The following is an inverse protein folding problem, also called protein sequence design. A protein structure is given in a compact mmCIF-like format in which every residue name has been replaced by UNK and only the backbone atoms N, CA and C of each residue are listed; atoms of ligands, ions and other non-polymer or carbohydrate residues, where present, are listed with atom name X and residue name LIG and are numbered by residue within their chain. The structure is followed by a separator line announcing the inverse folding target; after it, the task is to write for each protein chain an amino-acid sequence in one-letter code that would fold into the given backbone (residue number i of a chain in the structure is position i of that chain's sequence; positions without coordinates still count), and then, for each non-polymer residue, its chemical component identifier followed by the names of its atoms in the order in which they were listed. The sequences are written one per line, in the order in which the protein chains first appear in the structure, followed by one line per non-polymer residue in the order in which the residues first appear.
data_IF_077190662858
#
_entry.id   IF_077190662858
#
_cell.length_a   1.000
_cell.length_b   1.000
_cell.length_c   1.000
_cell.angle_alpha   90.00
_cell.angle_beta   90.00
_cell.angle_gamma   90.00
#
_symmetry.space_group_name_H-M   'P 1'
#
loop_
_entity.id
_entity.type
_entity.pdbx_description
1 polymer ?
#
# COMPACT_ATOMS: atom_id res chain seq x y z
N UNK A 1 -17.10 -16.05 25.47
CA UNK A 1 -16.25 -14.53 25.69
C UNK A 1 -17.50 -13.32 24.55
N UNK A 2 -17.45 -12.36 25.75
CA UNK A 2 -18.63 -11.14 25.21
C UNK A 2 -17.28 -9.78 25.31
N UNK A 3 -17.18 -9.56 23.89
CA UNK A 3 -17.07 -8.09 23.30
C UNK A 3 -17.40 -6.74 23.99
N UNK A 4 -17.03 -6.41 25.25
CA UNK A 4 -17.74 -5.01 25.09
C UNK A 4 -17.02 -3.75 23.68
N UNK A 5 -18.20 -2.73 24.02
CA UNK A 5 -17.82 -1.72 23.11
C UNK A 5 -15.94 -0.94 23.16
N UNK A 6 -15.09 -1.37 22.44
CA UNK A 6 -14.03 -1.07 22.53
C UNK A 6 -13.41 0.06 21.47
N UNK A 7 -12.61 0.86 21.08
CA UNK A 7 -11.96 1.65 20.52
C UNK A 7 -11.35 0.86 19.47
N UNK A 8 -11.03 -0.62 19.43
CA UNK A 8 -10.45 -1.40 18.45
C UNK A 8 -11.26 -1.44 17.47
N UNK A 9 -10.81 -0.60 16.15
CA UNK A 9 -12.03 -1.00 15.56
C UNK A 9 -11.88 -2.81 14.60
N UNK A 10 -10.66 -3.45 14.99
CA UNK A 10 -10.48 -4.44 14.11
C UNK A 10 -10.53 -5.43 14.93
N UNK A 11 -11.61 -6.50 15.71
CA UNK A 11 -11.80 -7.29 16.80
C UNK A 11 -10.76 -8.59 16.20
N UNK A 12 -9.58 -8.66 17.38
CA UNK A 12 -8.71 -9.93 16.34
C UNK A 12 -8.98 -11.35 17.46
N UNK A 13 -8.88 -12.32 16.99
CA UNK A 13 -8.87 -13.70 17.74
C UNK A 13 -7.34 -14.24 17.64
N UNK A 14 -6.57 -13.88 18.93
CA UNK A 14 -4.80 -13.78 19.13
C UNK A 14 -4.94 -15.30 20.07
N UNK A 15 -3.92 -16.09 19.83
CA UNK A 15 -3.73 -17.14 20.27
C UNK A 15 -1.83 -16.79 20.91
N UNK A 16 -1.85 -16.54 22.23
CA UNK A 16 -0.58 -16.07 22.25
C UNK A 16 -0.06 -17.28 23.37
N UNK A 17 1.30 -17.72 22.31
CA UNK A 17 2.02 -18.95 22.70
C UNK A 17 3.55 -18.71 23.92
N UNK A 18 3.13 -17.19 24.04
CA UNK A 18 4.14 -16.99 24.94
C UNK A 18 4.46 -16.97 26.20
N UNK A 19 5.28 -17.34 26.93
CA UNK A 19 5.59 -17.48 28.39
C UNK A 19 4.57 -16.69 29.46
N UNK A 20 3.86 -17.66 30.33
CA UNK A 20 3.25 -16.50 31.43
C UNK A 20 4.21 -16.13 32.69
N UNK A 21 3.69 -15.50 32.87
CA UNK A 21 4.71 -14.57 34.29
C UNK A 21 5.22 -15.48 34.48
N UNK A 22 6.17 -15.95 35.42
CA UNK A 22 7.20 -16.46 35.96
C UNK A 22 8.03 -17.75 35.11
N UNK A 23 7.56 -18.03 33.54
CA UNK A 23 8.18 -19.04 33.05
C UNK A 23 9.31 -18.67 32.20
N UNK A 24 10.54 -19.25 32.39
CA UNK A 24 11.57 -18.68 31.28
C UNK A 24 11.78 -19.15 30.18
N UNK A 25 10.98 -20.75 29.64
CA UNK A 25 11.24 -21.31 28.97
C UNK A 25 10.23 -22.34 28.68
N UNK A 26 9.89 -22.18 27.15
CA UNK A 26 8.58 -23.82 26.40
C UNK A 26 9.52 -24.32 26.25
N UNK A 27 9.82 -25.81 26.91
CA UNK A 27 10.68 -26.58 26.70
C UNK A 27 10.29 -27.63 25.94
N UNK A 28 8.98 -27.99 25.81
CA UNK A 28 8.08 -28.78 25.06
C UNK A 28 7.86 -28.62 23.46
N UNK A 29 7.37 -29.20 22.62
CA UNK A 29 6.51 -28.80 21.43
C UNK A 29 5.03 -28.79 21.77
N UNK A 30 4.79 -28.09 21.54
CA UNK A 30 3.12 -27.41 21.50
C UNK A 30 2.45 -28.04 20.21
N UNK A 31 1.27 -28.98 19.90
CA UNK A 31 0.01 -28.64 18.55
C UNK A 31 -0.93 -28.11 19.39
N UNK A 32 -1.70 -26.83 18.92
CA UNK A 32 -2.88 -25.96 19.00
C UNK A 32 -3.58 -26.66 18.10
N UNK A 33 -4.83 -27.40 17.68
CA UNK A 33 -5.97 -27.50 16.72
C UNK A 33 -6.73 -26.96 16.77
N UNK A 34 -7.60 -26.47 16.15
CA UNK A 34 -8.35 -25.50 16.10
C UNK A 34 -9.73 -25.81 14.97
N UNK A 35 -10.57 -26.65 15.49
CA UNK A 35 -11.86 -26.90 14.69
C UNK A 35 -13.06 -25.87 14.58
N UNK A 36 -14.00 -25.90 13.70
CA UNK A 36 -15.33 -25.18 13.77
C UNK A 36 -15.05 -23.46 14.41
N UNK A 37 -14.05 -22.77 14.22
CA UNK A 37 -14.44 -21.22 14.72
C UNK A 37 -15.57 -20.96 13.88
N UNK A 38 -16.24 -20.13 14.94
CA UNK A 38 -17.84 -19.48 14.42
C UNK A 38 -17.45 -18.45 15.14
N UNK A 39 -18.27 -17.45 14.65
CA UNK A 39 -18.65 -16.27 15.52
C UNK A 39 -19.88 -15.79 15.03
N UNK A 40 -20.69 -15.13 16.04
CA UNK A 40 -22.32 -15.40 15.74
C UNK A 40 -22.52 -13.96 16.25
N UNK A 41 -23.24 -12.98 16.12
CA UNK A 41 -24.11 -12.05 16.63
C UNK A 41 -25.16 -12.45 17.74
N UNK A 42 -24.87 -12.41 18.94
CA UNK A 42 -26.43 -12.85 19.69
C UNK A 42 -27.25 -12.14 20.11
N UNK A 43 -27.07 -10.18 19.85
CA UNK A 43 -28.07 -9.49 19.78
C UNK A 43 -27.72 -8.27 18.94
N UNK A 44 -28.33 -7.96 18.05
CA UNK A 44 -28.00 -7.24 17.30
C UNK A 44 -28.51 -6.08 17.03
N UNK A 45 -29.39 -5.98 18.55
CA UNK A 45 -29.66 -4.62 18.67
C UNK A 45 -29.91 -3.52 18.52
N UNK A 46 -27.96 -3.33 18.57
CA UNK A 46 -27.02 -1.89 18.41
C UNK A 46 -26.09 -2.34 17.45
N UNK A 47 -26.61 -3.69 16.80
CA UNK A 47 -25.55 -3.52 15.62
C UNK A 47 -26.42 -2.35 14.48
N UNK A 48 -25.30 -1.45 14.23
CA UNK A 48 -25.81 -0.13 12.70
C UNK A 48 -25.95 -0.54 11.79
N UNK A 49 -27.10 -1.29 11.16
CA UNK A 49 -27.45 -1.47 9.86
C UNK A 49 -26.98 -0.36 8.68
N UNK A 50 -25.79 -0.86 8.62
CA UNK A 50 -24.67 -0.26 7.33
C UNK A 50 -26.19 -0.62 6.18
N UNK A 51 -27.18 0.04 5.98
CA UNK A 51 -28.34 0.64 5.02
C UNK A 51 -27.08 0.92 4.10
N UNK A 52 -27.19 -0.01 3.45
CA UNK A 52 -26.65 -0.19 1.68
C UNK A 52 -24.99 0.40 1.83
N UNK A 53 -24.73 -1.08 2.37
CA UNK A 53 -23.36 -1.12 2.00
C UNK A 53 -22.63 -0.76 0.52
N UNK A 54 -22.27 0.37 0.20
CA UNK A 54 -21.53 0.46 -1.17
C UNK A 54 -21.42 -0.44 -1.56
N UNK A 55 -21.84 -0.61 -2.98
CA UNK A 55 -21.71 -1.82 -3.70
C UNK A 55 -20.73 -2.13 -4.29
N UNK A 56 -19.71 -2.99 -4.39
CA UNK A 56 -18.46 -2.91 -5.11
C UNK A 56 -18.28 -2.28 -6.35
N UNK A 57 -17.82 -1.09 -6.86
CA UNK A 57 -17.69 -1.11 -8.24
C UNK A 57 -17.09 -1.82 -9.25
N UNK A 58 -18.29 -2.34 -9.75
CA UNK A 58 -18.14 -3.01 -11.36
C UNK A 58 -17.00 -2.99 -12.11
N UNK A 59 -16.72 -1.81 -12.85
CA UNK A 59 -16.31 -1.26 -13.61
C UNK A 59 -14.72 -0.54 -12.93
N UNK A 60 -13.56 -1.34 -13.14
CA UNK A 60 -12.63 -1.17 -12.90
C UNK A 60 -11.48 -0.79 -13.78
N UNK A 61 -10.63 0.77 -13.30
CA UNK A 61 -9.44 0.83 -14.34
C UNK A 61 -8.64 0.91 -13.39
N UNK A 62 -7.08 1.25 -13.29
CA UNK A 62 -5.68 1.81 -12.40
C UNK A 62 -6.33 3.50 -11.94
N UNK A 63 -6.48 3.10 -10.90
CA UNK A 63 -7.10 4.97 -10.06
C UNK A 63 -5.90 5.82 -10.29
N UNK A 64 -4.51 5.42 -10.07
CA UNK A 64 -3.45 6.51 -10.43
C UNK A 64 -3.78 7.16 -11.60
N UNK A 65 -3.93 5.84 -13.01
CA UNK A 65 -3.97 6.65 -14.01
C UNK A 65 -3.35 6.06 -15.05
N UNK A 66 -2.69 5.94 -16.71
CA UNK A 66 -2.06 5.98 -17.37
C UNK A 66 -1.55 7.21 -18.25
N UNK A 67 0.10 6.76 -18.39
CA UNK A 67 0.48 7.37 -19.63
C UNK A 67 -0.11 7.35 -20.45
N UNK A 68 -0.07 8.50 -21.45
CA UNK A 68 -0.17 8.38 -22.65
C UNK A 68 -0.36 7.51 -23.52
N UNK A 69 0.96 6.85 -23.46
CA UNK A 69 1.42 5.61 -24.38
C UNK A 69 1.45 4.04 -23.56
N UNK A 70 0.64 4.26 -22.71
CA UNK A 70 0.51 3.16 -22.01
C UNK A 70 -0.50 2.25 -22.58
N UNK A 71 -0.32 0.81 -22.47
CA UNK A 71 -1.66 -0.15 -22.53
C UNK A 71 -2.59 0.02 -21.52
N UNK A 72 -3.63 0.05 -22.08
CA UNK A 72 -4.76 1.10 -20.96
C UNK A 72 -5.79 -0.34 -21.41
N UNK A 73 -6.34 -0.42 -19.51
CA UNK A 73 -7.35 -1.98 -20.03
C UNK A 73 -8.29 -1.57 -18.77
N UNK A 74 -9.82 -1.72 -19.25
CA UNK A 74 -10.83 -1.35 -18.36
C UNK A 74 -11.09 -2.78 -17.76
N UNK A 75 -11.52 -3.55 -16.73
CA UNK A 75 -12.20 -4.63 -16.55
C UNK A 75 -13.29 -4.38 -15.80
N UNK A 76 -14.38 -5.33 -16.23
CA UNK A 76 -15.46 -5.41 -15.62
C UNK A 76 -16.20 -7.19 -14.73
N UNK A 77 -16.73 -6.63 -14.24
CA UNK A 77 -17.22 -8.02 -13.94
C UNK A 77 -18.45 -8.94 -13.90
N UNK A 78 -19.06 -8.18 -14.85
CA UNK A 78 -20.36 -8.01 -15.32
C UNK A 78 -20.19 -9.31 -16.72
N UNK A 79 -21.37 -10.11 -16.70
CA UNK A 79 -21.47 -10.52 -18.09
C UNK A 79 -22.36 -10.13 -19.48
N UNK A 80 -23.09 -9.26 -18.91
CA UNK A 80 -24.27 -8.64 -19.62
C UNK A 80 -23.41 -7.35 -20.32
N UNK A 81 -22.78 -6.69 -20.13
CA UNK A 81 -21.53 -5.27 -20.11
C UNK A 81 -20.77 -5.71 -21.73
N UNK A 82 -21.13 -5.39 -22.85
CA UNK A 82 -20.71 -5.36 -24.15
C UNK A 82 -19.65 -4.35 -24.19
N UNK A 83 -20.48 -3.04 -23.80
CA UNK A 83 -19.53 -1.54 -24.64
C UNK A 83 -19.12 -1.03 -23.33
N UNK A 84 -18.38 -0.38 -23.50
CA UNK A 84 -17.64 0.72 -22.41
C UNK A 84 -17.94 2.36 -22.80
N UNK A 85 -17.96 3.20 -22.10
CA UNK A 85 -17.34 4.69 -22.91
C UNK A 85 -16.65 5.36 -22.48
N UNK A 86 -15.66 6.12 -22.41
CA UNK A 86 -14.55 7.15 -21.40
C UNK A 86 -15.48 8.55 -21.70
N UNK A 87 -15.72 8.73 -20.85
CA UNK A 87 -15.99 10.22 -20.62
C UNK A 87 -15.42 11.50 -19.52
N UNK A 88 -15.71 12.48 -20.08
CA UNK A 88 -14.30 13.77 -19.08
C UNK A 88 -15.31 13.68 -18.10
N UNK A 89 -15.17 14.01 -17.16
CA UNK A 89 -15.36 14.05 -15.22
C UNK A 89 -15.84 14.89 -15.32
N UNK A 90 -15.39 16.14 -15.72
CA UNK A 90 -16.37 17.22 -15.46
C UNK A 90 -17.58 18.07 -16.18
N UNK A 91 -17.54 17.43 -17.87
CA UNK A 91 -18.33 17.70 -18.54
C UNK A 91 -19.54 16.03 -18.98
N UNK A 92 -19.10 15.60 -18.57
CA UNK A 92 -19.69 13.77 -18.94
C UNK A 92 -19.54 13.45 -20.75
N UNK A 93 -18.63 14.43 -21.80
CA UNK A 93 -18.95 14.15 -22.85
C UNK A 93 -18.34 13.07 -22.97
N UNK A 94 -18.80 12.31 -24.05
CA UNK A 94 -18.43 11.09 -24.82
C UNK A 94 -16.75 11.28 -25.62
N UNK A 95 -15.74 10.66 -24.86
CA UNK A 95 -14.36 10.89 -25.87
C UNK A 95 -13.92 9.55 -26.30
N UNK A 96 -14.37 8.71 -26.62
CA UNK A 96 -14.20 7.40 -26.42
C UNK A 96 -15.22 6.32 -26.26
N UNK A 97 -15.94 5.25 -27.30
CA UNK A 97 -16.02 4.28 -27.25
C UNK A 97 -15.41 2.76 -27.89
N UNK A 98 -15.24 1.86 -26.68
CA UNK A 98 -14.95 0.79 -26.51
C UNK A 98 -15.50 -0.45 -26.85
N UNK A 99 -15.19 -1.81 -26.85
CA UNK A 99 -16.13 -3.06 -26.60
C UNK A 99 -15.54 -3.87 -25.37
N UNK A 100 -15.42 -4.77 -24.86
CA UNK A 100 -15.10 -5.47 -23.93
C UNK A 100 -15.25 -6.66 -24.76
N UNK A 101 -13.82 -7.58 -24.30
CA UNK A 101 -13.66 -8.89 -25.24
C UNK A 101 -14.34 -9.95 -23.98
N UNK A 102 -14.64 -11.39 -24.55
CA UNK A 102 -15.02 -12.38 -24.23
C UNK A 102 -15.11 -12.32 -22.79
N UNK A 103 -15.73 -13.36 -22.35
CA UNK A 103 -16.09 -13.44 -20.62
C UNK A 103 -15.04 -14.23 -20.53
N UNK A 104 -13.61 -14.28 -19.29
CA UNK A 104 -13.06 -15.49 -18.88
C UNK A 104 -12.80 -15.32 -17.66
N UNK A 105 -12.51 -16.47 -17.31
CA UNK A 105 -12.22 -16.48 -15.41
C UNK A 105 -11.06 -16.08 -15.07
N UNK A 106 -10.65 -15.31 -14.31
CA UNK A 106 -9.48 -14.59 -13.41
C UNK A 106 -9.15 -15.37 -12.18
N UNK A 107 -8.23 -16.21 -12.08
CA UNK A 107 -7.53 -17.10 -10.89
C UNK A 107 -7.52 -16.44 -10.17
N UNK A 108 -7.16 -15.23 -10.50
CA UNK A 108 -6.37 -14.62 -8.91
C UNK A 108 -7.20 -13.53 -8.54
N UNK A 109 -8.14 -13.19 -9.45
CA UNK A 109 -9.87 -12.19 -8.78
C UNK A 109 -10.83 -13.23 -8.19
N UNK A 110 -10.54 -14.55 -8.67
CA UNK A 110 -11.52 -15.86 -8.33
C UNK A 110 -12.97 -15.73 -8.81
N UNK A 111 -12.85 -14.59 -10.07
CA UNK A 111 -14.18 -14.00 -10.95
C UNK A 111 -14.37 -14.17 -12.20
N UNK A 112 -15.18 -14.45 -13.15
CA UNK A 112 -15.76 -14.00 -13.94
C UNK A 112 -15.48 -12.69 -14.74
N UNK A 113 -14.45 -12.50 -15.37
CA UNK A 113 -14.23 -10.87 -16.08
C UNK A 113 -14.52 -10.34 -17.50
N UNK A 114 -14.63 -9.43 -18.07
CA UNK A 114 -14.41 -9.03 -19.12
C UNK A 114 -13.31 -7.70 -19.59
N UNK A 115 -12.21 -7.97 -20.53
CA UNK A 115 -11.52 -6.86 -20.60
C UNK A 115 -11.82 -5.54 -21.74
N UNK A 116 -11.67 -4.49 -21.59
CA UNK A 116 -11.86 -3.70 -22.74
C UNK A 116 -10.37 -3.24 -22.90
N UNK A 117 -10.21 -2.67 -24.26
CA UNK A 117 -8.86 -2.03 -24.71
C UNK A 117 -9.46 -0.40 -24.74
N UNK A 118 -8.47 0.55 -24.25
CA UNK A 118 -8.84 1.95 -24.73
C UNK A 118 -6.88 2.18 -24.95
N UNK A 119 -6.38 1.75 -25.33
CA UNK A 119 -4.74 2.18 -25.33
C UNK A 119 -4.81 2.78 -26.87
N UNK A 120 -5.53 3.24 -27.64
CA UNK A 120 -5.43 3.79 -28.50
C UNK A 120 -6.00 5.50 -28.14
N UNK A 121 -6.34 5.25 -26.85
CA UNK A 121 -7.18 6.84 -26.52
C UNK A 121 -5.69 7.34 -26.08
N UNK A 122 -5.38 8.55 -25.96
CA UNK A 122 -4.36 8.81 -25.52
C UNK A 122 -4.27 10.16 -25.08
N UNK A 123 -5.60 10.86 -25.59
CA UNK A 123 -5.87 12.54 -24.61
C UNK A 123 -5.33 12.65 -22.86
N UNK A 124 -4.41 13.71 -22.98
CA UNK A 124 -4.50 13.96 -21.55
C UNK A 124 -5.84 14.56 -20.74
N UNK A 125 -6.19 13.85 -19.41
CA UNK A 125 -7.14 14.26 -19.18
C UNK A 125 -7.88 13.76 -17.81
N UNK A 126 -8.58 13.91 -17.14
CA UNK A 126 -9.37 12.96 -16.03
C UNK A 126 -10.79 12.93 -16.65
N UNK A 127 -10.69 11.38 -16.40
CA UNK A 127 -11.89 10.51 -16.77
C UNK A 127 -12.51 9.72 -16.24
N UNK A 128 -13.72 9.15 -16.36
CA UNK A 128 -14.60 8.03 -15.89
C UNK A 128 -15.16 7.12 -16.92
N UNK A 129 -15.02 5.90 -16.79
CA UNK A 129 -15.72 4.88 -17.63
C UNK A 129 -17.07 4.61 -16.93
N UNK A 130 -17.49 4.63 -18.05
CA UNK A 130 -19.68 4.34 -18.47
C UNK A 130 -19.60 3.35 -18.66
N UNK A 131 -19.94 2.07 -18.41
CA UNK A 131 -20.66 0.53 -18.65
C UNK A 131 -22.00 0.31 -18.50
N UNK A 132 -22.73 -0.09 -19.17
CA UNK A 132 -24.07 -0.53 -18.92
C UNK A 132 -24.01 -2.23 -19.39
N UNK A 133 -24.90 -2.82 -17.44
CA UNK A 133 -25.15 -2.33 -16.83
C UNK A 133 -24.59 -1.75 -15.27
N UNK A 134 -23.17 -2.14 -15.52
CA UNK A 134 -22.61 -1.86 -14.43
C UNK A 134 -21.98 -0.64 -13.79
N UNK A 135 -22.48 0.41 -14.85
CA UNK A 135 -22.44 1.82 -14.21
C UNK A 135 -20.99 2.70 -14.32
N UNK A 136 -20.51 2.86 -12.96
CA UNK A 136 -19.32 4.24 -13.57
C UNK A 136 -18.10 3.45 -12.85
N UNK A 137 -17.18 3.76 -13.51
CA UNK A 137 -15.80 3.40 -12.39
C UNK A 137 -15.42 4.69 -11.14
N UNK A 138 -14.33 4.30 -11.07
CA UNK A 138 -13.38 5.45 -10.03
C UNK A 138 -12.76 6.64 -11.27
N UNK A 139 -13.07 7.71 -11.24
CA UNK A 139 -12.10 9.02 -11.89
C UNK A 139 -10.67 8.28 -11.87
N UNK A 140 -9.81 8.57 -13.01
CA UNK A 140 -8.44 8.18 -13.76
C UNK A 140 -8.28 9.52 -14.19
N UNK A 141 -6.93 9.61 -14.30
CA UNK A 141 -6.06 10.30 -15.19
C UNK A 141 -5.12 9.59 -16.62
N UNK A 142 -5.30 10.44 -17.42
CA UNK A 142 -3.93 9.93 -18.50
C UNK A 142 -3.07 11.65 -18.55
N UNK A 143 -1.71 11.29 -18.40
CA UNK A 143 -0.82 11.96 -18.25
C UNK A 143 0.69 11.89 -18.25
N UNK A 144 1.80 12.12 -18.52
CA UNK A 144 2.98 12.01 -18.59
C UNK A 144 3.50 11.68 -17.37
N UNK A 145 3.14 12.63 -16.09
CA UNK A 145 3.00 13.26 -15.14
C UNK A 145 2.74 12.46 -13.67
N UNK A 146 1.77 11.58 -13.81
CA UNK A 146 1.03 10.48 -12.94
C UNK A 146 1.40 10.18 -12.19
N UNK A 147 2.89 10.00 -12.06
CA UNK A 147 3.61 9.20 -11.08
C UNK A 147 4.78 9.65 -10.25
N UNK A 148 4.52 11.22 -10.42
CA UNK A 148 5.62 12.50 -9.94
C UNK A 148 5.30 12.12 -8.39
N UNK A 149 4.58 12.61 -8.27
CA UNK A 149 4.04 12.78 -6.70
C UNK A 149 3.87 11.56 -6.13
N UNK A 150 3.06 10.21 -6.70
CA UNK A 150 3.50 8.57 -6.04
C UNK A 150 4.99 8.23 -5.90
N UNK A 151 5.85 8.65 -6.75
CA UNK A 151 6.96 8.71 -6.37
C UNK A 151 8.02 9.20 -5.51
N UNK A 152 7.69 10.63 -5.62
CA UNK A 152 7.87 11.58 -4.30
C UNK A 152 7.31 10.93 -2.88
N UNK A 153 6.32 10.49 -2.80
CA UNK A 153 5.20 9.78 -1.48
C UNK A 153 6.33 8.29 -1.03
N UNK A 154 6.57 8.01 -1.94
CA UNK A 154 7.37 6.70 -1.74
C UNK A 154 9.03 7.18 -1.22
N UNK A 155 9.40 7.80 -1.58
CA UNK A 155 10.46 8.27 -0.86
C UNK A 155 10.75 9.08 0.17
N UNK A 156 9.56 10.05 0.59
CA UNK A 156 8.92 10.53 1.88
C UNK A 156 8.36 9.55 2.83
N UNK A 157 8.19 8.53 2.12
CA UNK A 157 7.97 7.20 3.22
C UNK A 157 9.18 6.40 3.89
N UNK A 158 10.17 6.62 3.08
CA UNK A 158 10.93 5.97 3.42
C UNK A 158 12.11 6.72 4.80
N UNK A 159 12.35 8.49 4.44
CA UNK A 159 12.07 9.23 5.16
C UNK A 159 11.54 9.29 6.07
N UNK A 160 10.14 8.67 6.46
CA UNK A 160 9.19 9.06 7.49
C UNK A 160 9.58 7.70 8.67
N UNK A 161 10.34 6.99 8.38
CA UNK A 161 11.11 5.10 8.75
C UNK A 161 12.42 5.56 9.35
N UNK A 162 12.87 6.21 9.13
CA UNK A 162 14.34 6.89 9.61
C UNK A 162 14.87 6.83 10.75
N UNK A 163 15.52 6.00 11.07
CA UNK A 163 16.58 5.71 12.83
C UNK A 163 17.53 6.18 12.66
N UNK A 164 17.78 6.54 14.08
CA UNK A 164 19.06 7.39 14.08
C UNK A 164 19.31 8.78 13.37
N UNK A 165 17.87 9.03 13.47
CA UNK A 165 18.24 10.69 13.25
C UNK A 165 16.95 11.24 13.52
N UNK A 166 16.27 12.50 13.65
CA UNK A 166 15.35 13.10 13.80
C UNK A 166 14.75 13.65 12.53
N UNK A 167 13.29 13.60 12.70
CA UNK A 167 12.51 13.38 11.73
C UNK A 167 11.55 14.28 12.28
N UNK A 168 11.55 15.27 11.02
CA UNK A 168 11.39 16.70 11.67
C UNK A 168 9.72 17.00 10.94
N UNK A 169 8.71 17.85 11.86
CA UNK A 169 7.79 17.82 12.02
C UNK A 169 6.95 18.54 10.33
N UNK A 170 7.83 19.87 10.62
CA UNK A 170 7.96 20.21 8.69
C UNK A 170 7.71 19.37 7.09
N UNK A 171 8.32 18.31 7.54
CA UNK A 171 8.41 17.21 6.52
C UNK A 171 7.35 15.98 6.75
N UNK A 172 7.63 15.44 7.89
CA UNK A 172 6.55 14.72 8.22
C UNK A 172 5.09 14.47 8.83
N UNK A 173 4.93 15.60 9.60
CA UNK A 173 3.76 15.79 10.13
C UNK A 173 3.61 15.48 11.02
N UNK A 174 2.76 14.21 11.23
CA UNK A 174 2.16 13.40 12.39
C UNK A 174 3.26 12.54 12.88
N UNK A 175 3.99 12.09 11.79
CA UNK A 175 5.04 11.10 11.90
C UNK A 175 6.51 11.68 12.30
N UNK A 176 6.40 12.86 12.54
CA UNK A 176 7.91 13.35 13.27
C UNK A 176 8.16 12.73 14.38
N UNK A 177 9.56 12.13 14.76
CA UNK A 177 9.60 11.92 15.81
C UNK A 177 11.17 12.42 16.38
N UNK A 178 12.02 12.52 17.34
CA UNK A 178 13.28 12.74 17.75
C UNK A 178 13.97 11.29 17.17
N UNK A 179 15.85 11.86 17.28
CA UNK A 179 16.48 10.79 16.90
C UNK A 179 16.19 9.45 18.07
N UNK A 180 16.17 8.13 17.29
CA UNK A 180 16.08 6.98 18.25
C UNK A 180 16.82 6.00 18.53
N UNK A 181 17.16 5.07 18.89
CA UNK A 181 18.30 4.08 19.45
C UNK A 181 19.38 4.60 18.95
N UNK A 182 19.78 5.60 19.27
CA UNK A 182 21.32 6.32 19.38
C UNK A 182 22.22 5.20 20.54
N UNK A 183 21.94 4.09 21.34
CA UNK A 183 22.44 3.21 22.15
C UNK A 183 23.63 2.86 21.21
N UNK A 184 24.42 2.21 21.71
CA UNK A 184 24.67 0.47 21.16
C UNK A 184 24.09 -0.27 21.76
N UNK A 185 23.71 -1.27 20.58
CA UNK A 185 23.67 -2.66 21.16
C UNK A 185 24.15 -3.88 21.59
N UNK A 186 24.20 -4.55 22.78
CA UNK A 186 24.93 -5.13 22.87
C UNK A 186 24.61 -6.74 21.92
N UNK A 187 25.35 -7.19 21.86
CA UNK A 187 25.66 -8.81 20.89
C UNK A 187 25.22 -9.74 21.65
N UNK A 188 23.92 -10.16 21.27
CA UNK A 188 23.40 -11.36 21.59
C UNK A 188 23.67 -12.70 21.30
N UNK A 189 24.35 -12.89 22.75
CA UNK A 189 24.60 -14.60 22.84
C UNK A 189 26.25 -14.42 23.09
N UNK A 190 26.60 -12.50 23.07
CA UNK A 190 28.22 -12.50 23.42
C UNK A 190 28.47 -12.53 24.90
N UNK A 191 28.74 -13.22 25.60
CA UNK A 191 29.78 -13.39 27.27
C UNK A 191 30.15 -12.21 27.89
N UNK A 192 30.83 -11.57 26.61
CA UNK A 192 32.11 -10.52 26.47
C UNK A 192 31.37 -9.49 26.59
N UNK A 193 29.70 -8.93 26.50
CA UNK A 193 29.50 -7.79 26.61
C UNK A 193 29.97 -7.00 25.84
N UNK A 194 30.51 -7.50 24.56
CA UNK A 194 30.17 -6.81 22.94
C UNK A 194 29.39 -5.89 23.01
N UNK A 195 29.64 -4.42 22.55
CA UNK A 195 28.60 -3.54 22.07
C UNK A 195 29.14 -3.44 20.59
N UNK A 196 27.86 -2.28 19.87
CA UNK A 196 28.19 -2.27 18.33
C UNK A 196 27.21 -0.62 18.23
N UNK A 197 28.19 0.28 17.50
CA UNK A 197 27.12 1.00 17.28
C UNK A 197 25.99 0.10 16.19
N UNK A 198 24.53 0.56 16.13
CA UNK A 198 23.77 0.07 15.28
C UNK A 198 22.53 1.11 14.86
N UNK A 199 23.00 2.76 15.12
CA UNK A 199 21.93 3.13 14.37
C UNK A 199 21.68 3.75 13.17
N UNK A 200 20.93 4.02 13.11
CA UNK A 200 20.73 4.38 11.46
C UNK A 200 19.75 3.42 10.63
N UNK A 201 19.55 3.36 9.82
CA UNK A 201 18.53 2.48 8.68
C UNK A 201 16.82 2.94 8.81
N UNK A 202 16.19 2.03 8.30
CA UNK A 202 14.64 2.41 8.68
C UNK A 202 14.27 1.15 9.44
N UNK A 203 13.31 2.06 10.29
CA UNK A 203 11.95 0.65 11.08
C UNK A 203 11.53 0.28 10.13
N UNK A 204 10.92 -1.06 10.50
CA UNK A 204 10.37 -2.18 9.61
C UNK A 204 9.20 -1.78 9.74
N UNK A 205 8.19 -2.41 10.91
CA UNK A 205 7.00 -1.88 11.54
C UNK A 205 6.82 -1.16 12.94
N UNK A 206 5.82 -1.29 13.67
CA UNK A 206 5.36 -0.79 14.96
C UNK A 206 6.57 -1.47 16.19
N UNK A 207 7.22 -2.59 15.73
CA UNK A 207 7.92 -3.03 16.60
C UNK A 207 9.61 -2.20 16.93
N UNK A 208 9.34 -1.41 15.83
CA UNK A 208 10.44 -0.64 15.36
C UNK A 208 11.89 -1.51 15.24
N UNK A 209 11.90 -2.74 15.09
CA UNK A 209 12.62 -3.66 14.37
C UNK A 209 13.51 -2.65 13.00
N UNK A 210 14.78 -3.32 13.01
CA UNK A 210 15.33 -2.70 11.67
C UNK A 210 16.49 -4.28 11.19
N UNK A 211 15.75 -4.67 9.97
CA UNK A 211 16.04 -6.02 9.45
C UNK A 211 17.68 -5.74 8.43
N UNK A 212 18.66 -6.47 8.82
CA UNK A 212 19.94 -6.16 7.86
C UNK A 212 18.68 -6.78 6.09
N UNK A 213 18.50 -7.80 5.78
CA UNK A 213 17.54 -8.33 4.61
C UNK A 213 16.81 -6.92 4.26
N UNK A 214 15.73 -6.66 4.70
CA UNK A 214 15.23 -5.30 4.76
C UNK A 214 15.45 -4.05 3.98
N UNK A 215 16.58 -3.69 5.21
CA UNK A 215 17.15 -2.31 4.35
C UNK A 215 18.20 -2.81 3.64
N UNK A 216 18.77 -4.03 3.39
CA UNK A 216 19.72 -4.02 2.26
C UNK A 216 19.03 -4.03 0.97
N UNK A 217 17.75 -4.40 0.91
CA UNK A 217 16.71 -4.68 -0.03
C UNK A 217 16.14 -3.43 -0.92
N UNK A 218 15.97 -2.51 0.65
CA UNK A 218 15.40 -1.04 0.28
C UNK A 218 16.95 0.01 -0.47
N UNK A 219 17.73 -0.48 -0.17
CA UNK A 219 18.86 0.02 -0.94
C UNK A 219 19.26 -0.23 -2.09
N UNK A 220 19.16 -1.58 -2.45
CA UNK A 220 19.12 -1.98 -3.80
C UNK A 220 18.14 -1.87 -4.45
N UNK A 221 16.78 -1.50 -4.48
CA UNK A 221 15.59 -1.00 -4.81
C UNK A 221 15.93 0.71 -4.94
N UNK A 222 16.44 1.37 -4.38
CA UNK A 222 17.05 2.66 -4.80
C UNK A 222 17.89 3.08 -5.43
N UNK A 223 19.34 2.22 -5.72
CA UNK A 223 20.08 2.39 -6.85
C UNK A 223 19.55 1.69 -8.54
N UNK A 224 19.02 0.62 -8.01
CA UNK A 224 18.21 0.26 -9.17
C UNK A 224 16.95 1.30 -9.62
N UNK A 225 16.26 1.99 -9.13
CA UNK A 225 15.67 3.25 -9.43
C UNK A 225 16.76 4.23 -10.26
N UNK A 226 17.71 4.64 -9.41
CA UNK A 226 18.85 5.65 -10.25
C UNK A 226 19.06 4.80 -11.45
N UNK A 227 19.47 3.76 -11.30
CA UNK A 227 20.51 3.28 -12.62
C UNK A 227 19.28 2.72 -14.00
N UNK A 228 18.38 2.74 -13.78
CA UNK A 228 17.24 1.55 -14.89
C UNK A 228 16.78 2.69 -15.06
N UNK A 229 16.31 3.39 -14.13
CA UNK A 229 14.99 4.65 -14.30
C UNK A 229 15.96 5.90 -14.77
N UNK A 230 16.91 6.32 -14.52
CA UNK A 230 17.34 7.44 -14.12
C UNK A 230 17.08 8.92 -13.42
N UNK A 231 16.44 8.04 -12.73
CA UNK A 231 16.14 9.05 -11.19
C UNK A 231 17.12 9.84 -11.02
N UNK A 232 16.72 11.43 -11.06
CA UNK A 232 17.91 11.79 -10.56
C UNK A 232 17.21 12.97 -10.00
N UNK A 233 15.98 13.17 -9.05
CA UNK A 233 15.43 14.21 -8.77
C UNK A 233 16.15 14.57 -7.30
N UNK A 234 16.41 16.00 -7.43
CA UNK A 234 16.88 16.67 -6.05
C UNK A 234 15.97 17.59 -5.17
N UNK A 235 15.09 17.12 -5.56
CA UNK A 235 13.67 18.38 -5.07
C UNK A 235 11.99 18.06 -4.31
N UNK A 236 12.27 16.35 -3.48
CA UNK A 236 11.32 15.89 -3.47
C UNK A 236 10.87 15.91 -1.70
N UNK A 237 11.79 16.48 -1.55
CA UNK A 237 11.77 17.29 0.00
C UNK A 237 11.90 16.74 1.12
N UNK A 238 13.10 15.51 0.91
CA UNK A 238 13.93 15.03 2.20
C UNK A 238 14.81 16.50 2.84
N UNK A 239 15.71 16.16 4.10
CA UNK A 239 16.24 17.45 4.47
C UNK A 239 17.21 17.89 3.55
N UNK A 240 17.92 16.55 2.58
CA UNK A 240 19.44 16.63 1.90
C UNK A 240 18.88 17.21 0.27
N UNK A 241 17.59 17.21 -0.27
CA UNK A 241 16.85 17.91 -1.37
C UNK A 241 17.84 19.43 -1.27
N UNK A 242 18.22 19.21 -3.05
CA UNK A 242 18.83 20.43 -3.31
C UNK A 242 20.57 20.42 -2.95
N UNK A 243 21.09 19.48 -2.81
CA UNK A 243 22.53 19.67 -2.34
C UNK A 243 23.19 19.05 -3.30
N UNK A 244 22.30 18.76 -4.71
CA UNK A 244 23.01 17.91 -6.06
C UNK A 244 23.43 16.58 -6.24
N UNK A 245 23.29 15.94 -4.80
CA UNK A 245 22.60 14.69 -5.37
C UNK A 245 21.71 13.99 -5.44
N UNK A 246 20.75 13.19 -6.06
CA UNK A 246 19.54 12.97 -6.07
C UNK A 246 19.25 12.14 -4.85
N UNK A 247 18.00 12.27 -4.52
CA UNK A 247 17.47 12.58 -3.27
C UNK A 247 17.29 11.17 -2.78
N UNK A 248 16.64 10.16 -3.96
CA UNK A 248 16.88 8.89 -3.27
C UNK A 248 18.51 8.16 -3.44
N UNK A 249 19.45 8.49 -3.71
CA UNK A 249 20.93 8.28 -2.92
C UNK A 249 21.06 8.60 -2.21
N UNK A 250 20.08 9.97 -1.78
CA UNK A 250 20.45 10.85 -0.31
C UNK A 250 19.70 9.57 0.66
N UNK A 251 18.51 9.09 0.54
CA UNK A 251 17.71 8.38 1.20
C UNK A 251 18.79 7.02 1.57
N UNK A 252 19.52 6.54 0.40
CA UNK A 252 19.77 5.05 0.22
C UNK A 252 21.18 5.14 1.44
#
# INVERSE_FOLDING_TARGET
FTMEENSDPAPRFVVNMGTQEGQTEVTEAHKIYFDNISLFVTDGSNAEKIVGAPQPIQVKVNQIGYKPDDTKTVIVTSKDDEKFKIVDAKTDETMFVGAYGELSYDKSAESNVRHGDFTEFKTPGTYKIISSPSGASYEFSIGDDLYDDVYKDVVLMLYKQRCGTEVTKDIAGDFAHEACHMQEATVYGDTSGTKIDVSGGWHDAGDYGRYVVSGAKTVQDLFLAYEDYGQTADDLGIPESGNKTPDLLDEA
#
